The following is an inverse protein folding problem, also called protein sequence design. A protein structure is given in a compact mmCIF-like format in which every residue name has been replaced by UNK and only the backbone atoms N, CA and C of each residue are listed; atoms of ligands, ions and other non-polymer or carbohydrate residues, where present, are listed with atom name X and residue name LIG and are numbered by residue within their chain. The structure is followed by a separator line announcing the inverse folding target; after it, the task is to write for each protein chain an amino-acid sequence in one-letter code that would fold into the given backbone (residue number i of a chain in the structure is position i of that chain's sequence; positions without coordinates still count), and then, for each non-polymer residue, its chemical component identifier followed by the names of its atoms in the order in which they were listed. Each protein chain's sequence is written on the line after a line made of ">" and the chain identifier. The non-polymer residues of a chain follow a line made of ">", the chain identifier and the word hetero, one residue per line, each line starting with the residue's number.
data_IF_987226462041
#
_entry.id   IF_987226462041
#
_cell.length_a   1.000
_cell.length_b   1.000
_cell.length_c   1.000
_cell.angle_alpha   90.00
_cell.angle_beta   90.00
_cell.angle_gamma   90.00
#
_symmetry.space_group_name_H-M   'P 1'
#
loop_
_entity.id
_entity.type
_entity.pdbx_description
1 polymer ?
#
# COMPACT_ATOMS: atom_id res chain seq x y z
N UNK A 1 19.16 37.64 21.05
CA UNK A 1 18.06 37.06 21.36
C UNK A 1 18.31 35.50 19.77
N UNK A 2 19.02 35.25 19.31
CA UNK A 2 19.29 34.60 18.33
C UNK A 2 19.72 33.07 18.52
N UNK A 3 18.61 32.44 18.87
CA UNK A 3 18.95 30.53 19.17
C UNK A 3 17.47 29.84 18.94
N UNK A 4 16.83 30.69 17.89
CA UNK A 4 15.38 29.93 17.19
C UNK A 4 15.52 29.24 15.87
N UNK A 5 17.04 29.08 15.68
CA UNK A 5 16.90 28.20 14.30
C UNK A 5 18.47 26.84 14.11
N UNK A 6 17.62 25.81 14.08
CA UNK A 6 18.67 24.66 14.64
C UNK A 6 17.87 23.65 15.29
N UNK A 7 16.79 23.11 15.49
CA UNK A 7 16.04 21.94 15.91
C UNK A 7 15.75 21.15 14.81
N UNK A 8 16.08 20.61 13.54
CA UNK A 8 15.35 19.90 12.35
C UNK A 8 16.55 19.35 12.17
N UNK A 9 17.34 18.00 12.73
CA UNK A 9 18.30 17.21 12.19
C UNK A 9 18.01 16.18 13.35
N UNK A 10 17.53 15.20 13.19
CA UNK A 10 17.61 14.14 13.45
C UNK A 10 16.22 13.00 13.13
N UNK A 11 16.49 12.26 11.88
CA UNK A 11 15.79 11.23 11.90
C UNK A 11 16.09 10.76 10.21
N UNK A 12 16.92 10.63 9.49
CA UNK A 12 17.21 11.06 8.17
C UNK A 12 17.11 9.42 7.76
N UNK A 13 17.67 8.53 8.49
CA UNK A 13 17.97 7.23 8.34
C UNK A 13 17.22 5.63 8.99
N UNK A 14 16.52 5.94 9.98
CA UNK A 14 15.69 5.33 10.34
C UNK A 14 14.26 4.54 9.67
N UNK A 15 13.75 5.54 8.92
CA UNK A 15 12.60 5.15 8.29
C UNK A 15 12.50 4.08 6.69
N UNK A 16 13.83 4.45 6.49
CA UNK A 16 14.17 4.12 5.41
C UNK A 16 14.26 2.37 4.94
N UNK A 17 14.50 1.75 6.07
CA UNK A 17 14.67 0.33 6.22
C UNK A 17 13.08 -0.45 6.36
N UNK A 18 12.14 0.58 6.50
CA UNK A 18 11.00 -0.71 7.43
C UNK A 18 9.75 -0.11 5.73
N UNK A 19 10.08 0.77 4.90
CA UNK A 19 9.23 1.16 4.02
C UNK A 19 9.26 0.29 2.91
N UNK A 20 11.22 0.34 2.61
CA UNK A 20 11.85 -1.03 2.00
C UNK A 20 11.13 -2.36 2.35
N UNK A 21 11.06 -2.59 3.01
CA UNK A 21 10.60 -4.41 4.05
C UNK A 21 8.84 -4.40 3.23
N UNK A 22 8.38 -3.45 3.89
CA UNK A 22 6.76 -2.84 3.57
C UNK A 22 6.90 -3.54 2.17
N UNK A 23 7.17 -2.92 1.26
CA UNK A 23 6.89 -2.54 -0.52
C UNK A 23 7.26 -4.23 -1.00
N UNK A 24 8.46 -4.67 -0.49
CA UNK A 24 8.96 -6.16 -1.28
C UNK A 24 7.97 -7.36 -0.75
N UNK A 25 7.58 -6.93 0.31
CA UNK A 25 6.24 -8.28 1.02
C UNK A 25 4.88 -7.65 0.37
N UNK A 26 4.42 -6.65 -0.30
CA UNK A 26 3.53 -6.43 -1.32
C UNK A 26 3.72 -6.52 -2.32
N UNK A 27 4.94 -6.66 -3.22
CA UNK A 27 5.35 -7.25 -4.40
C UNK A 27 4.95 -8.83 -4.32
N UNK A 28 5.50 -9.11 -3.17
CA UNK A 28 5.69 -10.83 -2.99
C UNK A 28 4.02 -11.50 -2.79
N UNK A 29 3.16 -10.41 -2.48
CA UNK A 29 1.89 -11.00 -2.08
C UNK A 29 1.27 -10.20 -3.48
N UNK A 30 1.27 -9.51 -3.68
CA UNK A 30 0.90 -9.61 -5.83
C UNK A 30 1.30 -9.96 -7.20
N UNK A 31 2.81 -11.31 -7.04
CA UNK A 31 2.99 -12.06 -7.71
C UNK A 31 3.79 -11.25 -8.52
N UNK A 32 4.27 -10.43 -8.48
CA UNK A 32 4.90 -9.80 -9.26
C UNK A 32 6.61 -10.12 -9.17
N UNK A 33 6.83 -11.06 -8.59
CA UNK A 33 8.49 -11.21 -8.10
C UNK A 33 9.40 -12.09 -9.26
N UNK A 34 9.56 -11.15 -9.82
CA UNK A 34 10.57 -11.32 -10.87
C UNK A 34 11.98 -10.92 -10.17
N UNK A 35 13.05 -11.32 -10.20
CA UNK A 35 14.22 -11.63 -9.59
C UNK A 35 15.02 -10.58 -10.43
N UNK A 36 14.36 -9.66 -11.85
CA UNK A 36 15.16 -8.40 -12.19
C UNK A 36 14.44 -7.52 -11.64
N UNK A 37 13.16 -7.38 -10.96
CA UNK A 37 12.60 -6.27 -10.67
C UNK A 37 12.85 -5.97 -9.45
N UNK A 38 12.90 -7.57 -8.14
CA UNK A 38 13.31 -6.75 -7.16
C UNK A 38 15.23 -6.57 -7.16
N UNK A 39 16.02 -6.72 -8.16
CA UNK A 39 17.20 -6.41 -8.20
C UNK A 39 17.33 -4.98 -7.98
N UNK A 40 16.44 -4.11 -9.18
CA UNK A 40 16.46 -2.94 -9.97
C UNK A 40 16.01 -2.21 -8.81
N UNK A 41 14.82 -2.58 -8.11
CA UNK A 41 14.31 -1.76 -6.78
C UNK A 41 15.47 -1.57 -5.89
N UNK A 42 16.49 -2.82 -5.26
CA UNK A 42 17.26 -2.90 -4.82
C UNK A 42 18.58 -1.66 -4.89
N UNK A 43 19.06 -1.93 -6.45
CA UNK A 43 19.90 -1.16 -6.67
C UNK A 43 19.57 0.45 -6.77
N UNK A 44 18.14 0.90 -7.39
CA UNK A 44 17.48 2.02 -7.17
C UNK A 44 17.59 2.83 -5.60
N UNK A 45 16.77 1.94 -4.30
CA UNK A 45 17.01 2.17 -2.76
C UNK A 45 18.45 2.59 -2.58
N UNK A 46 19.38 1.48 -2.81
CA UNK A 46 21.27 2.07 -2.84
C UNK A 46 21.55 3.29 -3.34
N UNK A 47 21.32 3.93 -4.52
CA UNK A 47 21.40 5.14 -5.24
C UNK A 47 20.87 6.15 -4.42
N UNK A 48 19.85 6.13 -3.80
CA UNK A 48 19.60 7.37 -3.01
C UNK A 48 19.59 7.06 -1.45
N UNK A 49 20.30 6.32 -1.01
CA UNK A 49 21.05 6.06 0.03
C UNK A 49 21.95 7.07 0.60
N UNK A 50 22.55 8.09 -0.24
CA UNK A 50 23.80 8.52 0.31
C UNK A 50 23.40 9.86 1.25
N UNK A 51 24.42 9.90 2.04
CA UNK A 51 24.47 10.61 3.17
C UNK A 51 24.99 12.22 3.51
N UNK A 52 24.61 12.91 1.89
CA UNK A 52 25.19 14.65 2.27
C UNK A 52 23.78 15.12 2.35
N UNK A 53 23.83 16.19 3.34
CA UNK A 53 22.64 16.77 3.72
C UNK A 53 21.95 17.41 2.51
N UNK A 54 22.15 17.52 1.28
CA UNK A 54 21.14 17.97 0.24
C UNK A 54 20.25 16.87 0.19
N UNK A 55 21.02 15.84 0.01
CA UNK A 55 20.37 14.44 -0.02
C UNK A 55 19.42 13.49 0.70
N UNK A 56 19.24 14.45 1.79
CA UNK A 56 18.12 14.06 3.17
C UNK A 56 16.73 14.07 2.34
N UNK A 57 16.57 14.56 1.46
CA UNK A 57 15.20 14.99 0.68
C UNK A 57 15.20 14.08 -0.16
N UNK A 58 16.37 13.47 -1.26
CA UNK A 58 15.79 12.52 -2.04
C UNK A 58 15.65 11.32 -1.10
N UNK A 59 16.18 11.24 -0.02
CA UNK A 59 15.81 9.90 0.69
C UNK A 59 14.82 9.67 1.02
N UNK A 60 14.39 11.13 1.57
CA UNK A 60 12.67 11.06 2.44
C UNK A 60 11.72 10.95 0.68
N UNK A 61 12.19 11.39 -0.49
CA UNK A 61 11.32 11.60 -1.88
C UNK A 61 11.21 9.87 -2.20
N UNK A 62 12.09 9.16 -1.55
CA UNK A 62 12.07 7.70 -1.76
C UNK A 62 11.59 6.78 -0.89
N UNK A 63 11.62 7.35 0.20
CA UNK A 63 10.45 6.49 1.52
C UNK A 63 8.56 6.87 0.73
N UNK A 64 8.81 8.14 0.46
CA UNK A 64 7.41 8.62 -0.03
C UNK A 64 6.77 7.58 -1.55
N UNK A 65 7.89 7.68 -2.06
CA UNK A 65 7.49 6.55 -3.78
C UNK A 65 7.27 5.58 -2.73
N UNK A 66 8.17 4.90 -1.96
CA UNK A 66 7.86 3.41 -0.85
C UNK A 66 6.47 3.06 -0.57
N UNK A 67 6.06 4.27 0.30
CA UNK A 67 4.77 4.23 1.01
C UNK A 67 3.69 4.31 -0.39
N UNK A 68 3.59 5.01 -1.33
CA UNK A 68 2.96 5.14 -2.52
C UNK A 68 2.43 3.59 -3.61
N UNK A 69 3.62 3.33 -3.46
CA UNK A 69 3.49 2.07 -4.22
C UNK A 69 3.23 0.95 -3.14
N UNK A 70 3.55 0.86 -2.11
CA UNK A 70 3.04 -0.32 -1.07
C UNK A 70 1.42 0.04 -1.34
N UNK A 71 0.98 1.25 -0.89
CA UNK A 71 -0.52 1.35 -0.61
C UNK A 71 -1.26 1.33 -2.53
N UNK A 72 -0.45 1.32 -3.27
CA UNK A 72 -1.34 1.08 -4.81
C UNK A 72 -1.55 -0.35 -4.50
N UNK A 73 -0.12 -1.05 -4.06
CA UNK A 73 -0.65 -2.36 -4.40
C UNK A 73 -1.45 -2.82 -3.96
N UNK A 74 -1.62 -2.80 -2.34
CA UNK A 74 -2.42 -3.14 -1.57
C UNK A 74 -4.08 -3.02 -1.88
N UNK A 75 -4.57 -1.71 -2.40
CA UNK A 75 -5.66 -1.21 -3.03
C UNK A 75 -5.84 -1.80 -4.20
N UNK A 76 -4.74 -2.49 -5.09
CA UNK A 76 -5.50 -2.76 -6.14
C UNK A 76 -6.18 -4.68 -5.90
N UNK A 77 -5.41 -4.96 -4.64
CA UNK A 77 -5.60 -6.23 -4.27
C UNK A 77 -6.95 -6.18 -3.34
N UNK A 78 -7.15 -5.19 -2.78
CA UNK A 78 -8.69 -5.12 -2.04
C UNK A 78 -9.55 -4.59 -3.40
N UNK A 79 -9.54 -3.65 -4.05
CA UNK A 79 -10.28 -4.06 -5.08
C UNK A 79 -10.44 -4.88 -5.91
N UNK A 80 -9.80 -6.01 -6.07
CA UNK A 80 -9.63 -7.23 -6.75
C UNK A 80 -11.11 -8.11 -6.05
N UNK A 81 -10.55 -8.27 -4.55
CA UNK A 81 -11.53 -8.64 -3.27
C UNK A 81 -12.86 -8.25 -3.56
N UNK A 82 -12.84 -7.22 -3.71
CA UNK A 82 -14.99 -6.59 -3.96
C UNK A 82 -15.68 -6.74 -5.33
N UNK A 83 -14.02 -6.64 -6.46
CA UNK A 83 -14.55 -6.76 -7.65
C UNK A 83 -14.76 -8.13 -7.92
N UNK A 84 -14.21 -9.29 -6.84
CA UNK A 84 -14.78 -10.51 -6.87
C UNK A 84 -15.97 -10.69 -6.37
N UNK A 85 -16.65 -10.09 -5.69
CA UNK A 85 -17.36 -9.83 -4.44
C UNK A 85 -18.86 -9.09 -5.41
N UNK A 86 -18.83 -8.49 -6.14
CA UNK A 86 -19.70 -7.42 -5.91
C UNK A 86 -19.69 -7.35 -8.06
N UNK A 87 -18.71 -7.54 -8.33
CA UNK A 87 -18.89 -7.33 -9.92
C UNK A 87 -19.27 -8.37 -11.18
N UNK A 88 -19.53 -9.65 -10.72
CA UNK A 88 -19.60 -10.32 -11.70
C UNK A 88 -21.08 -11.30 -11.29
N UNK A 89 -21.43 -10.83 -10.13
CA UNK A 89 -22.84 -11.38 -9.45
C UNK A 89 -24.12 -11.06 -10.12
N UNK A 90 -24.51 -10.48 -11.00
CA UNK A 90 -25.61 -9.80 -11.72
C UNK A 90 -26.43 -9.02 -10.17
N UNK A 91 -28.13 -8.77 -10.94
CA UNK A 91 -28.35 -8.23 -9.95
C UNK A 91 -28.85 -9.74 -8.70
N UNK A 92 -29.08 -9.27 -7.65
CA UNK A 92 -29.11 -10.45 -6.50
C UNK A 92 -30.48 -10.44 -6.85
N UNK A 93 -30.82 -11.94 -6.29
CA UNK A 93 -32.30 -12.38 -6.26
C UNK A 93 -33.19 -11.54 -5.35
N UNK A 94 -34.28 -11.56 -5.33
CA UNK A 94 -35.24 -11.51 -4.58
C UNK A 94 -35.02 -11.68 -3.08
N UNK A 95 -34.80 -13.25 -3.16
CA UNK A 95 -34.51 -14.00 -1.64
C UNK A 95 -33.71 -13.39 -1.18
N UNK A 96 -32.44 -13.19 -2.09
CA UNK A 96 -31.09 -12.78 -1.33
C UNK A 96 -30.92 -11.42 -0.53
N UNK A 97 -31.66 -10.55 -1.60
CA UNK A 97 -31.84 -9.43 -1.05
C UNK A 97 -32.44 -8.95 0.09
N UNK A 98 -33.69 -9.44 0.24
CA UNK A 98 -34.57 -9.55 1.15
C UNK A 98 -33.76 -10.32 2.79
N UNK A 99 -33.31 -11.44 2.63
CA UNK A 99 -32.17 -11.58 3.55
C UNK A 99 -30.80 -10.89 4.06
N UNK A 100 -30.11 -10.15 3.14
CA UNK A 100 -29.53 -9.08 3.51
C UNK A 100 -29.84 -7.70 3.76
N UNK A 101 -30.91 -7.40 4.00
CA UNK A 101 -31.80 -6.08 4.93
C UNK A 101 -32.76 -6.69 5.91
N UNK A 102 -32.73 -8.00 6.07
CA UNK A 102 -33.14 -8.69 7.23
C UNK A 102 -35.04 -8.31 7.10
N UNK A 103 -35.66 -8.72 5.74
CA UNK A 103 -37.06 -9.15 5.55
C UNK A 103 -36.99 -10.64 5.43
N UNK A 104 -37.99 -11.31 5.84
CA UNK A 104 -38.41 -12.65 5.55
C UNK A 104 -39.22 -12.71 4.30
N UNK A 105 -39.40 -13.61 3.18
CA UNK A 105 -40.81 -13.88 2.04
C UNK A 105 -41.94 -13.92 2.91
N UNK A 106 -42.69 -13.53 2.21
CA UNK A 106 -44.17 -14.39 2.16
C UNK A 106 -44.26 -15.57 2.23
N UNK A 107 -43.70 -16.21 1.81
CA UNK A 107 -43.32 -17.77 2.05
C UNK A 107 -42.36 -18.45 2.46
N UNK A 108 -41.85 -18.19 3.19
CA UNK A 108 -41.11 -18.55 4.46
C UNK A 108 -41.68 -18.66 5.44
N UNK A 109 -41.47 -20.11 6.28
CA UNK A 109 -42.04 -20.57 7.35
C UNK A 109 -41.57 -19.51 8.66
N UNK A 110 -42.72 -18.97 9.22
CA UNK A 110 -42.99 -18.50 10.33
C UNK A 110 -41.83 -18.37 11.84
#
# INVERSE_FOLDING_TARGET
>A
MTSMFFNLSRNCSSSSKSSFKSLFRELERAGVQNVQTHAYIKEVYKKYFETSKQYCRAGEEMNHFADTFTTYLRSLREWNNVRLEFHAKGERSVEETARLVGFKLPHDPK
#
